data_IF_996648254583
#
_entry.id   IF_996648254583
#
_cell.length_a   1.000
_cell.length_b   1.000
_cell.length_c   1.000
_cell.angle_alpha   90.00
_cell.angle_beta   90.00
_cell.angle_gamma   90.00
#
_symmetry.space_group_name_H-M   'P 1'
#
loop_
_entity.id
_entity.type
_entity.pdbx_description
1 polymer ?
#
# COMPACT_ATOMS: atom_id res chain seq x y z
N UNK A 1 17.60 4.25 24.55
CA UNK A 1 16.27 3.80 24.90
C UNK A 1 15.54 4.53 25.97
N UNK A 2 16.26 3.66 27.61
CA UNK A 2 16.11 4.69 28.84
C UNK A 2 15.70 5.93 28.50
N UNK A 3 16.46 6.91 28.22
CA UNK A 3 16.32 8.19 28.06
C UNK A 3 15.43 8.40 27.08
N UNK A 4 14.92 8.01 26.02
CA UNK A 4 14.03 7.80 24.95
C UNK A 4 12.52 7.83 25.94
N UNK A 5 12.45 6.88 26.74
CA UNK A 5 11.15 6.38 27.33
C UNK A 5 10.85 6.93 28.81
N UNK A 6 11.74 7.92 29.26
CA UNK A 6 11.89 8.76 30.28
C UNK A 6 11.27 9.84 30.14
N UNK A 7 11.84 10.88 28.66
CA UNK A 7 11.33 12.41 28.16
C UNK A 7 10.41 11.75 27.22
N UNK A 8 10.10 11.04 26.61
CA UNK A 8 8.69 10.95 25.39
C UNK A 8 7.82 10.58 26.01
N UNK A 9 6.72 11.16 26.46
CA UNK A 9 5.46 10.56 26.65
C UNK A 9 4.57 9.39 25.92
N UNK A 10 3.81 8.43 26.34
CA UNK A 10 2.85 7.84 25.65
C UNK A 10 2.40 8.77 24.71
N UNK A 11 1.84 8.42 23.74
CA UNK A 11 1.05 9.45 23.02
C UNK A 11 -0.37 8.73 21.77
N UNK A 12 -1.21 8.68 21.78
CA UNK A 12 -2.15 8.39 20.87
C UNK A 12 -2.34 9.62 19.76
N UNK A 13 -3.58 8.98 18.99
CA UNK A 13 -3.70 9.93 17.47
C UNK A 13 -4.53 10.94 17.57
N UNK A 14 -5.84 11.45 18.99
CA UNK A 14 -5.98 12.39 19.18
C UNK A 14 -5.03 13.48 19.36
N UNK A 15 -3.97 13.31 20.05
CA UNK A 15 -3.02 14.32 20.52
C UNK A 15 -2.69 14.74 19.21
N UNK A 16 -2.14 14.16 17.97
CA UNK A 16 -2.10 14.83 17.10
C UNK A 16 -2.79 15.28 16.04
N UNK A 17 -4.58 14.86 16.31
CA UNK A 17 -5.16 15.04 15.30
C UNK A 17 -5.47 16.86 15.33
N UNK A 18 -5.31 17.58 15.85
CA UNK A 18 -5.62 19.21 15.28
C UNK A 18 -4.55 19.22 14.67
N UNK A 19 -3.17 19.01 14.62
CA UNK A 19 -1.84 19.25 14.13
C UNK A 19 -1.94 18.51 12.71
N UNK A 20 -2.33 16.98 12.08
CA UNK A 20 -2.87 16.60 10.91
C UNK A 20 -4.15 17.56 10.38
N UNK A 21 -5.14 17.74 10.57
CA UNK A 21 -6.17 18.79 10.48
C UNK A 21 -5.71 19.80 9.75
N UNK A 22 -4.58 20.75 10.52
CA UNK A 22 -3.78 21.70 10.19
C UNK A 22 -3.23 21.56 8.85
N UNK A 23 -2.48 20.63 8.73
CA UNK A 23 -1.79 20.31 7.60
C UNK A 23 -2.86 19.60 6.38
N UNK A 24 -3.86 18.89 6.29
CA UNK A 24 -4.96 18.62 5.54
C UNK A 24 -5.73 20.06 4.72
N UNK A 25 -5.81 21.01 6.02
CA UNK A 25 -5.97 22.16 5.30
C UNK A 25 -5.10 23.17 4.73
N UNK A 26 -4.04 22.15 4.68
CA UNK A 26 -2.95 22.94 3.66
C UNK A 26 -1.70 24.06 4.29
N UNK A 27 -1.29 23.72 5.33
CA UNK A 27 -0.57 24.57 6.18
C UNK A 27 0.72 23.48 6.32
N UNK A 28 1.36 24.33 6.17
CA UNK A 28 3.53 23.38 5.76
C UNK A 28 3.88 23.74 7.62
N UNK A 29 5.06 22.74 7.42
CA UNK A 29 5.72 22.79 8.65
C UNK A 29 5.35 22.92 10.36
N UNK A 30 3.96 21.91 10.13
CA UNK A 30 3.16 21.51 11.36
C UNK A 30 3.94 20.31 11.93
N UNK A 31 3.94 18.93 11.84
CA UNK A 31 4.21 17.67 12.30
C UNK A 31 5.95 17.31 11.17
N UNK A 32 5.59 17.51 10.11
CA UNK A 32 7.33 17.14 9.24
C UNK A 32 7.61 18.81 8.12
N UNK A 33 8.77 19.05 8.28
CA UNK A 33 8.68 19.94 7.51
C UNK A 33 8.73 19.68 6.34
N UNK A 34 8.76 18.23 5.20
CA UNK A 34 8.28 18.02 4.19
C UNK A 34 6.96 18.31 3.79
N UNK A 35 6.73 18.33 2.44
CA UNK A 35 5.47 18.66 1.86
C UNK A 35 4.52 17.16 1.74
N UNK A 36 3.32 17.11 2.63
CA UNK A 36 2.79 15.32 2.73
C UNK A 36 2.42 15.10 1.05
N UNK A 37 2.86 14.00 0.45
CA UNK A 37 2.11 13.54 -0.64
C UNK A 37 1.58 13.20 -1.09
N UNK A 38 0.13 12.53 -0.04
CA UNK A 38 -1.24 11.84 0.19
C UNK A 38 -1.10 12.12 1.97
N UNK A 39 -2.30 11.53 1.96
CA UNK A 39 -2.99 10.93 3.36
C UNK A 39 -2.96 9.95 3.20
N UNK A 40 -3.31 8.69 3.61
CA UNK A 40 -3.31 7.33 4.34
C UNK A 40 -4.47 7.34 5.48
N UNK A 41 -5.12 6.74 4.64
CA UNK A 41 -6.55 6.38 5.96
C UNK A 41 -6.44 5.33 6.43
N UNK A 42 -6.91 5.11 7.45
CA UNK A 42 -7.29 3.64 8.30
C UNK A 42 -8.48 3.25 8.28
N UNK A 43 -8.59 1.75 8.50
CA UNK A 43 -9.88 1.32 8.03
C UNK A 43 -10.67 1.93 9.42
N UNK A 44 -10.92 2.27 9.99
CA UNK A 44 -11.62 2.87 11.32
C UNK A 44 -12.37 2.12 12.05
N UNK A 45 -11.70 1.64 12.76
CA UNK A 45 -12.98 0.45 13.79
C UNK A 45 -13.86 1.65 14.84
N UNK A 46 -13.56 3.23 14.96
CA UNK A 46 -14.29 3.48 16.00
C UNK A 46 -15.29 4.45 14.71
N UNK A 47 -15.52 4.04 13.61
CA UNK A 47 -16.38 5.10 13.50
C UNK A 47 -15.88 6.64 12.43
N UNK A 48 -14.82 6.62 12.85
CA UNK A 48 -14.14 8.11 11.63
C UNK A 48 -12.81 7.44 11.51
N UNK A 49 -12.25 7.64 10.30
CA UNK A 49 -11.35 7.18 9.42
C UNK A 49 -10.20 8.50 10.46
N UNK A 50 -8.84 8.07 10.45
CA UNK A 50 -7.55 8.54 10.84
C UNK A 50 -7.04 8.82 9.91
N UNK A 51 -6.63 10.01 9.60
CA UNK A 51 -5.40 10.45 8.36
C UNK A 51 -4.16 10.57 8.78
N UNK A 52 -3.48 9.51 7.49
CA UNK A 52 -2.01 9.44 8.54
C UNK A 52 -0.81 10.20 7.27
N UNK A 53 -0.18 11.65 7.53
CA UNK A 53 0.67 11.89 6.62
C UNK A 53 1.48 11.50 6.28
N UNK A 54 1.23 10.98 5.03
CA UNK A 54 2.83 10.74 4.14
C UNK A 54 3.59 11.53 3.29
N UNK A 55 4.76 11.50 3.77
CA UNK A 55 5.98 12.34 3.18
C UNK A 55 6.78 11.35 2.47
N UNK A 56 7.88 11.96 1.61
CA UNK A 56 8.86 11.74 0.20
C UNK A 56 9.72 10.70 1.46
N UNK A 57 10.49 11.44 2.26
CA UNK A 57 11.12 10.93 3.09
C UNK A 57 10.57 9.44 3.71
N UNK A 58 9.51 9.73 4.16
CA UNK A 58 8.87 8.60 5.35
C UNK A 58 8.52 7.37 4.13
N UNK A 59 7.96 7.45 3.25
CA UNK A 59 8.08 6.39 2.09
C UNK A 59 9.09 5.82 1.72
N UNK A 60 10.14 6.59 1.07
CA UNK A 60 11.85 5.59 1.03
C UNK A 60 12.22 5.01 2.00
N UNK A 61 11.80 5.21 3.31
CA UNK A 61 12.52 4.93 4.34
C UNK A 61 11.83 3.21 4.39
N UNK A 62 10.38 3.27 4.28
CA UNK A 62 9.31 2.10 4.73
C UNK A 62 9.53 1.34 3.33
N UNK A 63 9.79 1.41 2.56
CA UNK A 63 10.06 0.77 0.75
C UNK A 63 11.75 0.41 1.20
N UNK A 64 12.21 0.99 2.05
CA UNK A 64 14.05 0.54 2.15
C UNK A 64 14.00 -0.44 3.03
N UNK A 65 13.22 -0.26 4.21
CA UNK A 65 13.46 -1.28 5.35
C UNK A 65 12.06 -1.84 5.22
N UNK A 66 10.90 -1.84 4.99
CA UNK A 66 10.30 -3.16 4.98
C UNK A 66 9.85 -4.03 3.79
N UNK A 67 10.27 -3.52 2.43
CA UNK A 67 10.23 -4.07 1.55
C UNK A 67 11.34 -4.84 1.22
N UNK A 68 12.32 -4.17 1.17
CA UNK A 68 13.85 -4.94 0.74
C UNK A 68 13.95 -6.39 2.35
N UNK A 69 13.75 -5.92 3.04
CA UNK A 69 14.22 -6.89 4.53
C UNK A 69 13.28 -8.02 4.13
N UNK A 70 11.86 -7.74 3.46
CA UNK A 70 10.82 -9.05 3.82
C UNK A 70 11.02 -9.51 2.38
N UNK A 71 11.54 -9.20 1.45
CA UNK A 71 11.96 -9.98 0.53
C UNK A 71 13.06 -10.48 0.52
N UNK A 72 14.32 -9.86 1.48
CA UNK A 72 15.42 -10.88 2.03
C UNK A 72 15.27 -12.15 3.00
N UNK A 73 14.17 -12.12 3.80
CA UNK A 73 13.43 -12.65 5.02
C UNK A 73 12.89 -14.29 3.80
N UNK A 74 11.72 -13.82 3.03
CA UNK A 74 11.39 -14.57 1.97
C UNK A 74 12.30 -15.46 1.42
N UNK A 75 13.26 -14.47 0.54
CA UNK A 75 14.53 -15.38 -0.21
C UNK A 75 15.48 -16.33 1.03
N UNK A 76 15.48 -15.74 2.05
CA UNK A 76 16.56 -16.65 3.01
C UNK A 76 15.78 -17.61 3.54
N UNK A 77 14.50 -18.51 3.81
CA UNK A 77 13.45 -18.91 4.14
C UNK A 77 13.10 -20.00 3.24
N UNK A 78 13.17 -19.31 2.12
CA UNK A 78 12.06 -20.18 1.03
C UNK A 78 13.02 -20.18 -0.32
N UNK A 79 14.12 -20.20 -0.65
CA UNK A 79 15.39 -19.80 -1.71
C UNK A 79 15.24 -21.27 -2.61
N UNK A 80 14.77 -22.33 -1.83
CA UNK A 80 15.09 -23.91 -2.79
C UNK A 80 13.36 -23.47 -3.72
N UNK A 81 12.37 -22.60 -3.31
CA UNK A 81 11.07 -22.99 -4.05
C UNK A 81 11.06 -21.47 -4.43
N UNK A 82 11.90 -20.38 -4.47
CA UNK A 82 12.32 -19.14 -4.81
C UNK A 82 12.66 -19.02 -6.25
N UNK A 83 11.83 -18.77 -7.14
CA UNK A 83 11.93 -18.94 -8.62
C UNK A 83 11.60 -17.26 -8.93
N UNK A 84 13.25 -17.00 -9.25
CA UNK A 84 13.14 -15.41 -10.29
C UNK A 84 12.16 -15.04 -10.88
N UNK A 85 11.42 -14.65 -10.74
CA UNK A 85 9.95 -14.07 -11.98
C UNK A 85 8.87 -13.06 -11.18
N UNK A 86 8.15 -12.44 -11.68
CA UNK A 86 7.11 -11.92 -11.20
C UNK A 86 5.83 -12.25 -10.01
N UNK A 87 5.52 -11.11 -9.49
CA UNK A 87 4.71 -11.72 -8.83
C UNK A 87 2.86 -11.08 -8.91
N UNK A 88 1.83 -12.22 -8.60
CA UNK A 88 0.54 -11.59 -9.14
C UNK A 88 0.43 -10.47 -7.47
N UNK A 89 0.32 -9.33 -8.04
CA UNK A 89 0.25 -8.16 -6.99
C UNK A 89 -1.40 -7.93 -6.78
N UNK A 90 -2.55 -8.17 -6.20
CA UNK A 90 -3.82 -8.09 -5.93
C UNK A 90 -3.72 -7.02 -4.67
N UNK A 91 -4.16 -5.36 -5.47
CA UNK A 91 -3.81 -4.33 -4.90
C UNK A 91 -4.80 -3.33 -5.71
N UNK A 92 -5.53 -2.16 -5.20
CA UNK A 92 -6.05 -1.26 -5.97
C UNK A 92 -5.14 0.13 -5.66
N UNK A 93 -5.52 1.13 -6.57
CA UNK A 93 -5.12 2.01 -6.36
C UNK A 93 -5.67 3.28 -6.37
N UNK A 94 -6.76 3.51 -6.16
CA UNK A 94 -7.55 3.78 -6.16
C UNK A 94 -7.72 5.65 -4.83
N UNK A 95 -7.58 6.87 -5.37
CA UNK A 95 -7.84 7.68 -4.41
C UNK A 95 -9.32 7.79 -3.84
N UNK A 96 -9.81 7.79 -2.72
CA UNK A 96 -10.85 7.79 -2.50
C UNK A 96 -11.53 9.41 -2.18
N UNK A 97 -10.75 10.23 -1.88
CA UNK A 97 -11.34 11.73 -2.02
C UNK A 97 -9.95 12.46 -1.79
N UNK A 98 -9.93 14.18 -1.69
CA UNK A 98 -9.39 14.76 -1.88
C UNK A 98 -9.27 15.67 -0.30
N UNK A 99 -8.10 15.94 0.40
CA UNK A 99 -8.44 16.81 1.14
C UNK A 99 -8.42 18.44 0.68
N UNK A 100 -9.41 19.63 1.85
CA UNK A 100 -9.63 21.12 1.51
C UNK A 100 -8.68 21.50 0.23
N UNK A 101 -7.27 21.34 0.44
CA UNK A 101 -5.97 21.95 0.09
C UNK A 101 -5.57 21.13 -1.82
N UNK A 102 -6.61 20.18 -1.79
CA UNK A 102 -6.29 19.05 -2.68
C UNK A 102 -5.11 18.30 -2.48
N UNK A 103 -5.07 17.96 -1.48
CA UNK A 103 -3.90 16.97 -1.44
C UNK A 103 -4.83 15.09 -1.32
N UNK A 104 -4.38 14.03 -2.23
CA UNK A 104 -4.98 13.30 -1.91
C UNK A 104 -5.15 12.16 -0.99
N UNK A 105 -6.74 11.93 -0.58
CA UNK A 105 -6.64 11.20 0.34
C UNK A 105 -6.79 9.38 -0.21
N UNK A 106 -5.92 8.22 0.43
CA UNK A 106 -6.22 7.14 -0.31
C UNK A 106 -5.49 6.04 0.49
N UNK A 107 -5.71 4.77 0.79
CA UNK A 107 -5.10 3.56 1.20
C UNK A 107 -3.72 4.09 1.21
N UNK A 108 -2.80 3.62 2.59
CA UNK A 108 -1.61 3.95 2.50
C UNK A 108 -0.91 2.86 1.14
N UNK A 109 -1.82 1.62 1.10
CA UNK A 109 -0.99 0.75 -0.59
C UNK A 109 -1.38 1.48 -1.57
N UNK A 110 -2.63 2.18 -2.13
CA UNK A 110 -2.54 2.73 -3.06
C UNK A 110 -1.59 3.84 -3.01
N UNK A 111 -1.58 4.68 -1.97
CA UNK A 111 -0.68 5.80 -2.40
C UNK A 111 0.76 5.10 -2.26
N UNK A 112 0.95 4.56 -1.79
CA UNK A 112 2.86 4.12 -2.40
C UNK A 112 2.87 3.70 -3.78
N UNK A 113 1.77 2.63 -4.25
CA UNK A 113 1.66 1.97 -5.65
C UNK A 113 1.61 3.39 -7.02
N UNK A 114 0.93 4.03 -6.56
CA UNK A 114 1.20 5.11 -7.23
C UNK A 114 2.82 6.06 -7.50
N UNK A 115 3.34 5.76 -6.35
CA UNK A 115 4.85 6.61 -6.39
C UNK A 115 5.45 6.17 -7.46
N UNK A 116 5.41 4.12 -7.38
CA UNK A 116 6.34 3.21 -7.97
C UNK A 116 5.76 3.00 -9.31
N UNK A 117 5.20 3.85 -9.81
CA UNK A 117 3.86 2.77 -11.16
C UNK A 117 4.87 2.79 -12.19
N UNK A 118 6.31 3.08 -12.39
CA UNK A 118 7.18 3.20 -13.53
C UNK A 118 8.07 1.60 -13.23
N UNK A 119 7.85 1.11 -11.67
CA UNK A 119 8.48 -0.05 -10.98
C UNK A 119 7.56 -1.15 -11.38
N UNK A 120 6.41 -1.10 -11.73
CA UNK A 120 5.39 -1.65 -11.46
C UNK A 120 5.27 -3.29 -12.44
N UNK A 121 6.16 -2.68 -13.61
CA UNK A 121 5.78 -3.75 -15.01
C UNK A 121 6.87 -4.95 -14.72
N UNK A 122 7.69 -4.38 -13.70
CA UNK A 122 9.34 -5.19 -13.27
C UNK A 122 9.08 -6.52 -12.43
N UNK A 123 8.06 -5.54 -11.59
CA UNK A 123 7.94 -6.74 -10.38
C UNK A 123 6.70 -7.66 -10.29
N UNK A 124 5.51 -6.56 -10.91
CA UNK A 124 4.09 -7.62 -10.93
C UNK A 124 3.84 -7.99 -12.56
N UNK A 125 3.11 -8.93 -12.91
CA UNK A 125 2.46 -9.58 -13.96
C UNK A 125 1.17 -8.65 -14.26
N UNK A 126 0.50 -7.87 -13.70
CA UNK A 126 -0.13 -7.01 -14.48
C UNK A 126 0.30 -5.20 -14.34
N UNK A 127 0.04 -5.14 -15.23
CA UNK A 127 -0.03 -3.24 -15.63
C UNK A 127 -0.21 -2.74 -14.62
N UNK A 128 -0.22 -1.51 -14.22
CA UNK A 128 -0.59 -0.19 -13.03
C UNK A 128 -1.92 0.04 -13.42
N UNK A 129 -2.57 -0.10 -14.91
CA UNK A 129 -3.71 0.31 -14.98
C UNK A 129 -4.70 -0.91 -14.35
N UNK A 130 -4.53 -1.47 -14.60
CA UNK A 130 -5.68 -2.94 -13.99
C UNK A 130 -5.90 -2.88 -12.35
N UNK A 131 -4.79 -1.96 -11.58
CA UNK A 131 -4.67 -1.57 -10.04
C UNK A 131 -5.82 -0.45 -9.94
N UNK A 132 -6.32 0.06 -11.30
CA UNK A 132 -6.73 1.54 -11.15
C UNK A 132 -8.68 1.18 -11.38
N UNK A 133 -8.42 -0.37 -12.21
CA UNK A 133 -9.66 -0.64 -12.41
C UNK A 133 -11.11 -0.55 -10.87
N UNK A 134 -11.87 -0.14 -10.88
CA UNK A 134 -12.60 0.32 -9.78
C UNK A 134 -14.10 -1.09 -9.62
N UNK A 135 -14.06 -1.32 -10.97
CA UNK A 135 -15.07 -2.93 -10.67
C UNK A 135 -14.18 -4.04 -10.51
N UNK A 136 -14.43 -4.25 -9.38
CA UNK A 136 -13.70 -5.94 -8.59
C UNK A 136 -13.27 -6.76 -8.80
N UNK A 137 -14.82 -7.30 -9.69
CA UNK A 137 -14.59 -8.91 -10.18
C UNK A 137 -13.83 -8.43 -11.64
N UNK A 138 -14.06 -7.37 -12.36
CA UNK A 138 -13.30 -6.76 -13.42
C UNK A 138 -11.74 -6.78 -13.02
N UNK A 139 -11.62 -5.85 -12.13
CA UNK A 139 -9.93 -6.20 -11.69
C UNK A 139 -9.39 -7.24 -11.06
N UNK A 140 -10.07 -8.41 -10.72
CA UNK A 140 -9.71 -9.67 -10.52
C UNK A 140 -9.38 -10.74 -11.77
N UNK A 141 -10.34 -10.59 -12.36
CA UNK A 141 -10.59 -11.15 -13.83
C UNK A 141 -8.99 -10.65 -14.47
N UNK A 142 -9.33 -9.60 -14.78
CA UNK A 142 -7.89 -8.56 -15.29
C UNK A 142 -6.26 -8.95 -14.15
N UNK A 143 -6.15 -9.35 -12.95
CA UNK A 143 -5.27 -9.27 -12.63
C UNK A 143 -4.95 -10.91 -12.60
N UNK A 144 -5.63 -11.74 -13.25
CA UNK A 144 -5.68 -13.64 -13.20
C UNK A 144 -5.14 -13.74 -14.69
N UNK A 145 -5.92 -12.78 -15.37
CA UNK A 145 -5.28 -13.01 -16.72
C UNK A 145 -4.21 -12.49 -17.23
N UNK A 146 -3.38 -11.70 -16.36
CA UNK A 146 -2.06 -11.45 -16.57
C UNK A 146 -1.16 -12.59 -15.85
N UNK A 147 -1.47 -12.91 -14.73
CA UNK A 147 -0.87 -13.57 -13.90
C UNK A 147 -0.49 -15.22 -14.57
N UNK A 148 -2.05 -15.49 -15.24
CA UNK A 148 -1.93 -17.09 -16.02
C UNK A 148 -1.60 -16.91 -17.06
N UNK A 149 -0.84 -16.17 -18.11
CA UNK A 149 -0.12 -15.80 -18.74
C UNK A 149 1.25 -15.50 -18.54
N UNK A 150 1.59 -15.48 -17.15
CA UNK A 150 2.84 -15.08 -16.74
C UNK A 150 3.75 -16.66 -16.72
N UNK A 151 4.77 -16.68 -17.61
CA UNK A 151 5.40 -18.56 -17.67
C UNK A 151 6.83 -18.31 -16.44
N UNK A 152 6.46 -17.05 -15.30
CA UNK A 152 7.59 -17.31 -14.26
C UNK A 152 6.83 -16.39 -13.17
N UNK A 153 5.52 -16.79 -12.71
CA UNK A 153 4.70 -15.92 -12.04
C UNK A 153 5.18 -17.19 -10.98
N UNK A 154 5.88 -16.22 -9.31
CA UNK A 154 6.56 -16.99 -8.40
C UNK A 154 5.76 -16.58 -6.93
N UNK A 155 5.48 -15.55 -7.03
CA UNK A 155 4.34 -15.44 -5.66
C UNK A 155 3.06 -14.90 -6.17
N UNK A 156 2.09 -15.05 -5.34
CA UNK A 156 0.77 -14.24 -5.09
C UNK A 156 1.00 -13.07 -4.07
N UNK A 157 0.66 -11.90 -3.45
CA UNK A 157 0.56 -11.14 -2.89
C UNK A 157 -0.66 -10.48 -2.79
N UNK A 158 -1.40 -9.78 -1.61
CA UNK A 158 -1.88 -8.75 -1.06
C UNK A 158 -1.87 -8.28 0.35
N UNK A 159 -2.94 -7.02 0.08
CA UNK A 159 -1.98 -6.46 1.75
C UNK A 159 -3.35 -7.29 2.94
N UNK A 160 -4.08 -8.35 2.45
CA UNK A 160 -4.91 -9.54 3.25
C UNK A 160 -4.72 -10.48 2.42
N UNK A 161 -4.84 -11.77 3.58
CA UNK A 161 -4.75 -13.15 2.45
C UNK A 161 -6.49 -13.04 2.55
N UNK A 162 -7.05 -12.64 2.74
CA UNK A 162 -8.40 -12.65 2.23
C UNK A 162 -8.27 -12.22 0.82
N UNK A 163 -8.05 -11.54 0.30
CA UNK A 163 -8.13 -11.39 -0.73
C UNK A 163 -7.63 -12.08 -1.99
N UNK A 164 -6.43 -12.93 -1.09
CA UNK A 164 -5.92 -13.54 -2.29
C UNK A 164 -6.95 -15.32 -2.38
N UNK A 165 -7.93 -15.23 -0.72
CA UNK A 165 -8.20 -16.26 -1.19
C UNK A 165 -9.75 -15.89 -1.93
N UNK A 166 -10.27 -14.58 -1.84
CA UNK A 166 -11.22 -14.41 -2.43
C UNK A 166 -10.80 -14.33 -4.28
N UNK A 167 -9.57 -13.99 -4.73
CA UNK A 167 -8.97 -14.24 -5.95
C UNK A 167 -8.68 -15.95 -6.38
N UNK A 168 -8.63 -16.81 -5.71
CA UNK A 168 -8.83 -17.83 -5.85
C UNK A 168 -10.08 -18.56 -5.99
N UNK A 169 -11.15 -18.10 -5.29
CA UNK A 169 -12.17 -18.29 -5.63
C UNK A 169 -13.13 -18.46 -7.08
N UNK A 170 -12.95 -16.51 -7.10
CA UNK A 170 -12.83 -16.67 -8.15
C UNK A 170 -12.39 -17.24 -9.49
N UNK A 171 -11.35 -17.56 -8.97
CA UNK A 171 -10.22 -18.14 -10.41
C UNK A 171 -11.42 -20.21 -10.58
N UNK A 172 -11.82 -20.01 -9.60
CA UNK A 172 -12.35 -21.46 -9.56
C UNK A 172 -13.60 -21.56 -10.13
N UNK A 173 -14.66 -20.53 -9.92
CA UNK A 173 -15.72 -20.08 -9.97
C UNK A 173 -16.00 -19.94 -11.92
N UNK A 174 -14.67 -19.26 -12.37
CA UNK A 174 -14.81 -19.35 -14.03
C UNK A 174 -13.80 -19.78 -14.48
N UNK A 175 -13.41 -21.03 -14.48
CA UNK A 175 -12.45 -21.71 -15.15
C UNK A 175 -13.86 -23.04 -15.59
N UNK A 176 -14.84 -23.27 -15.07
CA UNK A 176 -15.95 -23.60 -15.98
C UNK A 176 -16.41 -22.93 -16.92
#
# INVERSE_FOLDING_TARGET
IEDYIEHVPLSNYHDYEKYINRMANGEKNILVSEDVEYFGHTSGTTGKQKLIPATKSGRIAASKYMAILSQRFVYNNFKENFKYGKGLMFADTVTTTYTKSGIPICSATSGGMKKIKGLIPYMYTSPYEVMEVKDKEAQMYLHLLFALNERKLSYITSVFISNVLDLLRFLEEKID
#
